data_IF_626524136714
#
_entry.id   IF_626524136714
#
_cell.length_a   1.000
_cell.length_b   1.000
_cell.length_c   1.000
_cell.angle_alpha   90.00
_cell.angle_beta   90.00
_cell.angle_gamma   90.00
#
_symmetry.space_group_name_H-M   'P 1'
#
loop_
_entity.id
_entity.type
_entity.pdbx_description
1 polymer ?
#
# COMPACT_ATOMS: atom_id res chain seq x y z
N UNK A 1 17.45 17.80 3.76
CA UNK A 1 17.17 19.30 4.43
C UNK A 1 16.96 20.17 3.51
N UNK A 2 18.21 20.21 3.41
CA UNK A 2 18.96 21.61 2.32
C UNK A 2 18.07 21.87 0.99
N UNK A 3 18.38 19.98 0.40
CA UNK A 3 18.01 19.99 -0.86
C UNK A 3 16.70 20.01 -1.27
N UNK A 4 15.68 19.59 -0.21
CA UNK A 4 14.19 19.56 -0.29
C UNK A 4 13.88 20.89 -0.16
N UNK A 5 14.59 21.46 0.75
CA UNK A 5 14.39 23.52 0.98
C UNK A 5 14.37 24.12 -0.49
N UNK A 6 15.87 24.14 -0.80
CA UNK A 6 16.07 24.44 -2.43
C UNK A 6 15.33 23.90 -3.40
N UNK A 7 14.74 22.69 -3.22
CA UNK A 7 13.90 22.33 -4.77
C UNK A 7 12.78 22.94 -4.66
N UNK A 8 12.35 22.87 -3.62
CA UNK A 8 10.77 23.54 -3.14
C UNK A 8 10.66 24.76 -3.15
N UNK A 9 11.63 25.37 -3.23
CA UNK A 9 11.61 27.25 -2.92
C UNK A 9 11.91 27.68 -4.35
N UNK A 10 12.31 26.79 -4.99
CA UNK A 10 12.85 27.00 -6.59
C UNK A 10 12.09 26.73 -7.12
N UNK A 11 11.31 25.48 -7.32
CA UNK A 11 9.67 25.33 -8.07
C UNK A 11 8.97 25.87 -7.86
N UNK A 12 8.65 26.25 -6.57
CA UNK A 12 7.36 26.70 -6.05
C UNK A 12 5.99 26.12 -6.17
N UNK A 13 5.69 24.80 -6.17
CA UNK A 13 4.63 23.83 -6.72
C UNK A 13 3.21 24.59 -6.21
N UNK A 14 2.67 24.33 -6.57
CA UNK A 14 0.77 24.53 -6.12
C UNK A 14 0.20 23.20 -5.53
N UNK A 15 1.15 21.98 -5.97
CA UNK A 15 0.64 20.62 -5.19
C UNK A 15 1.82 19.94 -4.98
N UNK A 16 2.23 19.33 -3.86
CA UNK A 16 3.12 18.22 -3.31
C UNK A 16 2.19 16.61 -3.06
N UNK A 17 3.07 16.09 -3.70
CA UNK A 17 2.15 14.78 -3.30
C UNK A 17 3.59 13.96 -3.14
N UNK A 18 3.69 13.86 -1.42
CA UNK A 18 4.86 12.73 -1.12
C UNK A 18 4.12 11.18 -0.98
N UNK A 19 4.99 10.60 -2.08
CA UNK A 19 5.10 9.45 -2.15
C UNK A 19 6.39 8.76 -2.09
N UNK A 20 7.25 9.49 -1.59
CA UNK A 20 8.39 8.92 -1.04
C UNK A 20 8.38 8.07 0.35
N UNK A 21 9.31 6.91 -0.06
CA UNK A 21 9.17 5.67 1.15
C UNK A 21 9.94 5.02 1.02
N UNK A 22 10.71 4.07 1.80
CA UNK A 22 11.04 2.76 1.81
C UNK A 22 10.39 1.70 2.52
N UNK A 23 9.16 1.65 1.73
CA UNK A 23 7.81 1.35 1.06
C UNK A 23 7.58 -0.40 1.68
N UNK A 24 8.92 -1.20 1.48
CA UNK A 24 8.87 -2.79 1.75
C UNK A 24 8.88 -3.19 3.36
N UNK A 25 7.89 -3.64 4.13
CA UNK A 25 7.74 -3.81 5.09
C UNK A 25 8.49 -4.54 5.65
N UNK A 26 9.01 -5.51 5.13
CA UNK A 26 9.82 -6.62 5.54
C UNK A 26 11.63 -5.88 5.59
N UNK A 27 11.81 -5.52 4.45
CA UNK A 27 13.19 -4.57 4.49
C UNK A 27 13.51 -3.60 5.78
N UNK A 28 12.03 -2.96 6.33
CA UNK A 28 12.18 -2.11 7.56
C UNK A 28 12.18 -2.83 8.69
N UNK A 29 12.52 -3.70 8.90
CA UNK A 29 12.96 -4.35 10.10
C UNK A 29 14.93 -4.39 10.05
N UNK A 30 14.93 -4.65 8.46
CA UNK A 30 16.63 -5.01 8.56
C UNK A 30 17.10 -3.63 8.50
N UNK A 31 16.41 -2.50 8.24
CA UNK A 31 16.84 -0.79 8.45
C UNK A 31 15.88 -0.13 8.78
N UNK A 32 15.83 -0.41 9.71
CA UNK A 32 14.76 0.88 10.51
C UNK A 32 14.95 1.95 10.79
N UNK A 33 16.45 2.47 11.23
CA UNK A 33 16.74 3.93 11.15
C UNK A 33 16.37 4.50 9.58
N UNK A 34 16.97 4.22 8.79
CA UNK A 34 16.76 4.36 7.21
C UNK A 34 15.35 4.63 6.99
N UNK A 35 14.89 3.65 7.20
CA UNK A 35 13.05 3.86 7.10
C UNK A 35 12.82 4.94 7.99
N UNK A 36 13.06 5.19 9.25
CA UNK A 36 12.15 6.40 9.80
C UNK A 36 13.12 7.83 9.30
N UNK A 37 14.13 8.10 9.09
CA UNK A 37 14.49 9.22 8.37
C UNK A 37 13.78 9.17 7.18
N UNK A 38 13.80 8.90 6.02
CA UNK A 38 13.20 8.37 4.54
C UNK A 38 11.67 8.70 4.81
N UNK A 39 10.92 7.58 5.66
CA UNK A 39 9.53 7.86 5.74
C UNK A 39 8.80 8.99 6.85
N UNK A 40 9.48 8.58 7.73
CA UNK A 40 8.79 9.66 8.85
C UNK A 40 9.18 11.19 8.35
N UNK A 41 10.45 11.28 8.90
CA UNK A 41 11.48 12.79 8.99
C UNK A 41 11.45 13.69 7.53
N UNK A 42 11.31 12.59 6.52
CA UNK A 42 11.16 12.73 5.24
C UNK A 42 10.05 13.76 4.76
N UNK A 43 9.15 13.79 5.59
CA UNK A 43 7.43 14.34 5.29
C UNK A 43 7.91 15.90 6.13
N UNK A 44 8.16 15.75 7.91
CA UNK A 44 8.32 16.45 8.60
C UNK A 44 9.52 17.56 6.94
N UNK A 45 10.33 17.12 6.62
CA UNK A 45 11.45 17.88 5.36
C UNK A 45 10.54 19.13 4.81
N UNK A 46 9.52 18.85 4.18
CA UNK A 46 8.78 18.90 3.21
C UNK A 46 7.85 19.79 3.65
N UNK A 47 7.43 19.75 4.77
CA UNK A 47 6.63 20.54 5.61
C UNK A 47 7.15 21.48 6.17
N UNK A 48 8.32 21.54 6.44
CA UNK A 48 9.32 22.53 7.18
C UNK A 48 9.48 23.66 5.70
N UNK A 49 9.85 22.96 4.55
CA UNK A 49 10.03 23.99 3.08
C UNK A 49 8.75 24.37 3.06
N UNK A 50 7.72 23.79 3.02
CA UNK A 50 6.25 24.73 2.70
C UNK A 50 5.77 25.25 3.54
N UNK A 51 6.50 25.51 4.89
CA UNK A 51 5.76 26.47 6.04
C UNK A 51 6.90 27.95 5.83
N UNK A 52 8.03 27.65 5.50
CA UNK A 52 9.00 28.65 5.41
C UNK A 52 8.52 29.63 4.10
N UNK A 53 7.67 29.18 2.50
CA UNK A 53 7.22 29.83 1.45
C UNK A 53 5.59 30.15 2.07
N UNK A 54 5.15 29.71 2.92
CA UNK A 54 3.67 30.01 3.41
C UNK A 54 3.17 31.72 3.24
N UNK A 55 3.85 32.56 3.64
CA UNK A 55 3.35 33.77 3.53
C UNK A 55 3.41 34.02 1.65
N UNK A 56 4.35 33.22 0.93
CA UNK A 56 4.77 34.02 -0.52
C UNK A 56 4.06 33.12 -1.57
N UNK A 57 3.44 31.70 -0.94
CA UNK A 57 3.13 30.71 -1.82
C UNK A 57 1.83 30.20 -1.42
N UNK A 58 0.68 29.49 -1.46
CA UNK A 58 0.02 28.58 -1.06
C UNK A 58 0.16 27.07 -1.68
N UNK A 59 0.72 26.42 -0.60
CA UNK A 59 0.94 25.15 -1.15
C UNK A 59 0.19 23.98 -0.84
N UNK A 60 -0.50 23.06 -1.48
CA UNK A 60 -1.13 22.42 -1.20
C UNK A 60 -0.33 21.02 -0.89
N UNK A 61 -0.28 20.12 0.15
CA UNK A 61 0.40 19.11 0.15
C UNK A 61 -0.58 17.88 0.57
N UNK A 62 0.25 16.85 0.16
CA UNK A 62 -0.80 14.96 -0.09
C UNK A 62 0.62 14.47 0.72
N UNK A 63 0.07 13.26 1.95
CA UNK A 63 1.10 12.98 2.44
C UNK A 63 0.19 11.65 2.06
N UNK A 64 1.23 10.44 1.61
CA UNK A 64 0.66 9.14 1.09
C UNK A 64 1.01 8.35 2.64
N UNK A 65 -0.32 8.30 3.39
CA UNK A 65 -0.26 6.81 4.37
C UNK A 65 -0.54 5.60 4.19
N UNK A 66 -0.76 4.70 5.35
CA UNK A 66 -1.09 3.50 4.66
C UNK A 66 -1.88 2.77 5.70
N UNK A 67 -2.55 1.91 5.11
CA UNK A 67 -3.38 0.52 6.08
C UNK A 67 -2.64 0.10 6.57
N UNK A 68 -1.31 -0.03 6.94
CA UNK A 68 -0.34 -0.47 7.60
C UNK A 68 -0.39 0.16 8.74
N UNK A 69 -0.15 1.26 9.15
CA UNK A 69 -0.34 1.99 10.87
C UNK A 69 -1.39 1.42 11.39
N UNK A 70 -2.67 0.85 11.28
CA UNK A 70 -3.96 0.37 11.75
C UNK A 70 -3.05 -0.83 12.23
N UNK A 71 -2.33 -1.67 11.86
CA UNK A 71 -1.52 -2.95 12.56
C UNK A 71 -2.52 -3.76 12.70
N UNK A 72 -1.82 -3.95 14.57
CA UNK A 72 -2.84 -4.98 15.24
C UNK A 72 -4.84 -4.26 15.48
N UNK A 73 -5.24 -5.02 14.97
CA UNK A 73 -6.94 -4.15 15.20
C UNK A 73 -7.77 -5.62 16.14
N UNK A 74 -8.83 -4.76 16.35
CA UNK A 74 -10.11 -5.86 16.63
C UNK A 74 -10.97 -6.35 15.91
N UNK A 75 -10.27 -6.73 14.71
CA UNK A 75 -11.48 -6.86 13.58
C UNK A 75 -11.79 -5.85 13.02
N UNK A 76 -12.84 -6.24 11.95
CA UNK A 76 -14.06 -5.32 11.24
C UNK A 76 -13.26 -4.46 10.39
N UNK A 77 -13.91 -3.31 9.71
CA UNK A 77 -14.04 -2.20 9.44
C UNK A 77 -13.04 -1.04 9.92
N UNK A 78 -11.62 -0.92 9.37
CA UNK A 78 -11.04 0.32 9.85
C UNK A 78 -11.57 1.96 8.74
N UNK A 79 -11.66 2.79 9.53
CA UNK A 79 -11.69 4.50 8.78
C UNK A 79 -10.65 5.22 9.73
N UNK A 80 -11.41 6.91 9.40
CA UNK A 80 -10.01 7.63 10.09
C UNK A 80 -10.65 7.43 11.59
N UNK A 81 -11.46 7.56 12.22
CA UNK A 81 -11.52 6.88 13.88
C UNK A 81 -10.48 5.71 14.59
N UNK A 82 -10.27 4.90 14.00
CA UNK A 82 -9.48 3.97 14.34
C UNK A 82 -8.81 3.90 14.56
N UNK A 83 -7.79 4.01 15.74
CA UNK A 83 -6.48 3.95 16.54
C UNK A 83 -5.28 3.65 15.67
N UNK A 84 -4.46 3.48 15.64
CA UNK A 84 -3.25 3.08 15.00
C UNK A 84 -2.62 2.55 15.82
N UNK A 85 -2.06 1.23 15.24
CA UNK A 85 -0.84 0.20 15.97
C UNK A 85 -0.48 -0.62 15.63
N UNK A 86 0.81 0.16 15.33
CA UNK A 86 1.47 -0.15 14.08
C UNK A 86 2.67 -1.33 14.15
N UNK A 87 2.68 -2.24 13.54
CA UNK A 87 2.80 -3.47 13.68
C UNK A 87 4.87 -3.48 13.02
N UNK A 88 5.62 -2.32 12.49
CA UNK A 88 7.04 -2.35 11.70
C UNK A 88 7.38 -1.17 11.96
N UNK A 89 8.54 -1.19 11.92
CA UNK A 89 9.58 -0.18 11.91
C UNK A 89 8.86 0.84 10.59
N UNK A 90 8.69 0.43 9.31
CA UNK A 90 7.66 0.98 8.42
C UNK A 90 6.04 1.70 8.71
N UNK A 91 5.44 0.85 9.53
CA UNK A 91 4.28 1.91 10.22
C UNK A 91 4.42 2.59 11.16
N UNK A 92 5.26 2.84 12.05
CA UNK A 92 5.65 3.35 12.98
C UNK A 92 6.02 4.47 12.29
N UNK A 93 6.70 4.35 11.05
CA UNK A 93 7.54 6.02 10.32
C UNK A 93 6.46 6.22 9.97
N UNK A 94 5.07 5.99 9.54
CA UNK A 94 3.96 6.59 8.63
C UNK A 94 3.26 7.21 9.47
N UNK A 95 2.75 6.26 10.74
CA UNK A 95 1.98 7.08 11.83
C UNK A 95 2.78 8.57 12.64
N UNK A 96 3.99 8.19 12.64
CA UNK A 96 4.93 10.08 12.36
C UNK A 96 4.22 11.00 11.46
N UNK A 97 4.68 10.38 10.29
CA UNK A 97 4.56 11.15 9.43
C UNK A 97 3.13 11.60 9.03
N UNK A 98 1.85 10.85 9.61
CA UNK A 98 0.48 10.75 9.85
C UNK A 98 0.55 12.15 10.75
N UNK A 99 0.95 11.74 11.77
CA UNK A 99 0.52 12.91 13.03
C UNK A 99 1.43 14.35 12.97
N UNK A 100 2.76 14.04 12.49
CA UNK A 100 3.32 15.57 11.86
C UNK A 100 2.27 16.21 10.96
N UNK A 101 2.33 15.73 9.83
CA UNK A 101 0.91 16.20 8.60
C UNK A 101 -0.19 17.07 9.20
N UNK A 102 -1.08 16.45 10.62
CA UNK A 102 -1.84 16.98 11.08
C UNK A 102 -1.54 18.06 11.74
N UNK A 103 -0.33 17.82 12.46
CA UNK A 103 -0.07 19.04 13.75
C UNK A 103 0.53 20.15 12.57
N UNK A 104 1.15 20.12 11.69
CA UNK A 104 1.50 21.42 10.68
C UNK A 104 0.21 22.30 10.35
N UNK A 105 -0.81 21.23 9.80
CA UNK A 105 -2.46 21.63 9.15
C UNK A 105 -2.90 22.39 10.28
N UNK A 106 -2.86 21.54 11.56
CA UNK A 106 -3.61 22.82 12.85
C UNK A 106 -2.67 23.87 13.29
N UNK A 107 -1.55 23.74 13.65
CA UNK A 107 -0.51 24.59 14.24
C UNK A 107 -0.28 25.52 13.10
N UNK A 108 -0.01 25.56 12.01
CA UNK A 108 0.57 26.42 10.92
C UNK A 108 -0.41 26.86 9.63
N UNK A 109 -1.83 26.72 10.29
CA UNK A 109 -3.23 26.55 8.79
C UNK A 109 -2.21 26.22 7.78
N UNK A 110 -1.71 24.99 7.16
CA UNK A 110 -1.23 24.46 5.85
C UNK A 110 -2.19 23.73 5.45
N UNK A 111 -2.17 23.78 3.52
CA UNK A 111 -3.54 22.94 3.33
C UNK A 111 -2.67 21.39 3.52
N UNK A 112 -2.69 20.54 4.18
CA UNK A 112 -2.02 19.27 4.13
C UNK A 112 -2.75 18.24 4.51
N UNK A 113 -3.20 17.64 3.66
CA UNK A 113 -4.00 16.09 3.99
C UNK A 113 -3.22 14.46 4.06
N UNK A 114 -3.64 13.66 4.52
CA UNK A 114 -2.78 12.40 4.91
C UNK A 114 -3.96 11.62 3.84
N UNK A 115 -3.44 10.85 3.19
CA UNK A 115 -4.59 9.11 2.43
C UNK A 115 -4.09 8.36 3.22
N UNK A 116 -5.06 7.87 4.31
CA UNK A 116 -4.89 6.25 4.59
C UNK A 116 -4.95 5.09 3.60
N UNK A 117 -3.79 4.87 2.81
CA UNK A 117 -3.99 4.18 1.30
C UNK A 117 -4.08 2.39 2.16
N UNK A 118 -5.13 2.09 1.29
CA UNK A 118 -5.06 0.46 1.84
C UNK A 118 -4.18 -0.07 0.27
N UNK A 119 -3.99 -1.42 0.62
CA UNK A 119 -3.30 -1.86 -0.93
C UNK A 119 -3.69 -1.32 -2.62
N UNK A 120 -2.52 -0.72 -2.91
CA UNK A 120 -2.80 -0.53 -4.36
C UNK A 120 -2.06 -1.05 -5.39
N UNK A 121 -2.25 -1.53 -6.36
CA UNK A 121 -1.38 -2.55 -6.97
C UNK A 121 -1.84 -2.03 -8.57
N UNK A 122 -0.89 -2.21 -9.59
CA UNK A 122 -1.06 -2.14 -11.05
C UNK A 122 0.01 -2.82 -11.80
N UNK A 123 0.00 -2.93 -12.94
CA UNK A 123 1.31 -3.41 -13.73
C UNK A 123 2.65 -2.83 -13.50
N UNK A 124 2.53 -1.93 -12.86
CA UNK A 124 4.27 -1.00 -12.89
C UNK A 124 4.44 -1.71 -10.87
N UNK A 125 3.88 -2.62 -10.69
CA UNK A 125 4.14 -2.82 -8.68
C UNK A 125 5.55 -3.35 -8.84
N UNK A 126 6.04 -2.89 -8.13
CA UNK A 126 8.15 -3.51 -7.86
C UNK A 126 7.15 -5.28 -7.46
N UNK A 127 8.37 -6.05 -8.39
CA UNK A 127 8.79 -7.38 -8.07
C UNK A 127 8.89 -7.95 -6.35
N UNK A 128 9.23 -7.61 -5.75
CA UNK A 128 9.02 -7.80 -4.03
C UNK A 128 7.62 -7.78 -3.77
N UNK A 129 7.14 -7.06 -4.08
CA UNK A 129 5.69 -7.09 -3.67
C UNK A 129 4.63 -8.15 -3.75
N UNK A 130 3.91 -9.13 -2.61
CA UNK A 130 3.05 -10.36 -2.82
C UNK A 130 2.50 -10.62 -4.14
N UNK A 131 1.64 -9.40 -4.71
CA UNK A 131 0.90 -9.68 -5.61
C UNK A 131 1.38 -9.80 -7.11
N UNK A 132 2.62 -8.63 -7.19
CA UNK A 132 3.38 -8.50 -8.30
C UNK A 132 4.13 -10.03 -8.32
N UNK A 133 4.68 -10.33 -7.67
CA UNK A 133 5.62 -11.88 -7.46
C UNK A 133 4.89 -13.11 -7.52
N UNK A 134 3.35 -12.92 -7.26
CA UNK A 134 2.48 -14.05 -7.49
C UNK A 134 2.20 -14.28 -8.59
N UNK A 135 1.66 -12.95 -9.57
CA UNK A 135 1.64 -13.01 -10.70
C UNK A 135 2.63 -13.12 -11.52
N UNK A 136 3.68 -12.33 -11.59
CA UNK A 136 4.96 -12.66 -12.33
C UNK A 136 5.11 -14.19 -12.44
N UNK A 137 5.56 -14.89 -11.10
CA UNK A 137 5.78 -16.34 -10.81
C UNK A 137 4.50 -17.49 -11.37
N UNK A 138 3.20 -16.97 -11.01
CA UNK A 138 2.12 -17.92 -11.90
C UNK A 138 2.92 -18.04 -13.79
N UNK A 139 2.62 -16.55 -13.83
CA UNK A 139 3.26 -16.06 -15.55
C UNK A 139 4.50 -17.08 -16.12
N UNK A 140 5.64 -16.76 -15.32
CA UNK A 140 6.68 -18.01 -15.53
C UNK A 140 6.89 -19.52 -15.53
N UNK A 141 5.84 -19.89 -14.74
CA UNK A 141 5.39 -21.43 -14.57
C UNK A 141 4.41 -21.88 -15.65
N UNK A 142 3.41 -21.13 -16.17
CA UNK A 142 2.67 -21.08 -16.83
C UNK A 142 3.65 -21.46 -18.41
N UNK A 143 4.47 -20.42 -18.37
CA UNK A 143 5.67 -20.38 -19.47
C UNK A 143 6.80 -21.79 -19.59
N UNK A 144 6.89 -22.33 -18.26
CA UNK A 144 7.56 -23.67 -17.94
C UNK A 144 9.17 -22.92 -17.57
N UNK A 145 9.30 -21.48 -17.30
CA UNK A 145 10.56 -20.61 -16.87
C UNK A 145 10.56 -21.08 -15.61
N UNK A 146 9.74 -21.68 -14.54
CA UNK A 146 9.67 -21.37 -13.13
C UNK A 146 9.47 -22.93 -12.81
N UNK A 147 9.96 -23.76 -12.21
CA UNK A 147 9.04 -25.05 -11.54
C UNK A 147 7.79 -24.38 -10.21
N UNK A 148 8.20 -24.04 -9.14
CA UNK A 148 7.89 -23.49 -8.07
C UNK A 148 7.91 -22.21 -7.50
N UNK A 149 7.08 -21.47 -6.59
CA UNK A 149 7.00 -19.94 -6.74
C UNK A 149 6.65 -20.42 -5.31
N UNK A 150 7.62 -19.63 -3.99
CA UNK A 150 7.99 -19.59 -3.08
C UNK A 150 7.28 -18.15 -2.22
N UNK A 151 6.42 -18.52 -1.02
CA UNK A 151 5.72 -17.60 -0.80
C UNK A 151 5.81 -17.68 0.87
N UNK A 152 5.27 -16.50 1.81
CA UNK A 152 5.26 -17.08 2.99
C UNK A 152 3.85 -16.54 3.52
N UNK A 153 2.93 -15.88 4.39
CA UNK A 153 1.94 -16.15 4.70
C UNK A 153 0.64 -16.25 3.94
N UNK A 154 0.25 -17.37 3.67
CA UNK A 154 -1.01 -17.64 2.47
C UNK A 154 -2.60 -16.76 2.87
N UNK A 155 -2.17 -17.12 4.36
CA UNK A 155 -3.77 -16.42 4.99
C UNK A 155 -3.44 -14.92 5.58
N UNK A 156 -2.99 -14.59 5.75
CA UNK A 156 -3.11 -12.64 5.95
C UNK A 156 -3.79 -12.29 5.07
N UNK A 157 -5.14 -11.30 5.05
CA UNK A 157 -6.10 -10.85 4.65
C UNK A 157 -5.71 -9.14 4.59
N UNK A 158 -5.93 -8.67 2.93
CA UNK A 158 -5.10 -7.34 2.56
C UNK A 158 -6.96 -7.20 1.57
N UNK A 159 -6.80 -5.69 2.07
CA UNK A 159 -7.99 -4.92 1.00
C UNK A 159 -6.78 -4.28 -0.49
N UNK A 160 -6.90 -5.15 -1.46
CA UNK A 160 -6.48 -4.54 -2.60
C UNK A 160 -7.35 -3.72 -3.89
N UNK A 161 -6.80 -2.68 -3.98
CA UNK A 161 -7.23 -1.72 -5.22
C UNK A 161 -6.38 -1.56 -6.13
N UNK A 162 -7.02 -1.25 -7.38
CA UNK A 162 -6.01 -0.98 -8.20
C UNK A 162 -5.64 0.78 -8.29
N UNK A 163 -4.26 1.04 -8.60
CA UNK A 163 -3.75 2.27 -7.87
C UNK A 163 -4.05 3.70 -9.13
N UNK A 164 -4.86 3.10 -10.11
CA UNK A 164 -5.03 4.41 -11.07
C UNK A 164 -6.72 5.11 -10.13
N UNK A 165 -7.13 4.05 -9.35
CA UNK A 165 -8.24 4.61 -8.95
C UNK A 165 -7.61 5.20 -7.47
N UNK A 166 -6.71 5.19 -6.69
CA UNK A 166 -6.04 5.98 -5.77
C UNK A 166 -5.62 7.04 -5.79
N UNK A 167 -4.75 7.05 -7.10
CA UNK A 167 -4.30 8.59 -7.61
C UNK A 167 -5.31 9.08 -7.77
N UNK A 168 -6.47 8.87 -8.60
CA UNK A 168 -7.67 9.84 -8.51
C UNK A 168 -8.15 10.49 -7.16
N UNK A 169 -8.17 10.02 -6.39
CA UNK A 169 -8.17 10.07 -4.90
C UNK A 169 -7.78 11.02 -4.38
N UNK A 170 -6.48 11.10 -4.31
CA UNK A 170 -5.23 11.66 -3.68
C UNK A 170 -5.13 12.86 -4.46
N UNK A 171 -5.80 13.52 -6.10
CA UNK A 171 -6.27 14.50 -6.58
C UNK A 171 -7.33 15.22 -5.74
N UNK A 172 -8.08 14.17 -5.85
CA UNK A 172 -9.61 14.89 -5.25
C UNK A 172 -9.24 15.60 -4.14
N UNK A 173 -8.72 14.84 -3.03
CA UNK A 173 -8.04 15.18 -1.51
C UNK A 173 -7.60 16.73 -2.11
N UNK A 174 -6.64 17.08 -2.65
CA UNK A 174 -5.90 18.40 -2.71
C UNK A 174 -7.46 19.25 -3.35
N UNK A 175 -7.96 19.07 -4.60
CA UNK A 175 -9.18 19.80 -4.70
C UNK A 175 -10.13 20.36 -4.18
N UNK A 176 -10.21 19.73 -2.98
CA UNK A 176 -11.40 20.32 -1.79
C UNK A 176 -11.13 21.63 -0.95
N UNK A 177 -12.14 22.78 -0.52
CA UNK A 177 -12.29 23.45 0.25
C UNK A 177 -11.16 23.62 1.40
N UNK A 178 -11.24 22.19 2.01
CA UNK A 178 -10.36 22.15 3.60
C UNK A 178 -9.63 20.77 2.88
N UNK A 179 -8.25 20.85 4.30
CA UNK A 179 -7.86 20.37 4.30
C UNK A 179 -8.71 18.72 5.26
N UNK A 180 -8.09 17.72 4.89
CA UNK A 180 -8.97 16.35 5.44
C UNK A 180 -8.31 15.13 5.59
N UNK A 181 -8.07 14.45 6.27
CA UNK A 181 -7.37 12.91 6.06
C UNK A 181 -9.04 11.72 5.63
N UNK A 182 -8.31 10.94 5.20
CA UNK A 182 -9.37 10.28 3.89
C UNK A 182 -8.93 8.34 4.20
N UNK A 183 -9.73 7.59 4.36
CA UNK A 183 -9.46 5.90 4.02
C UNK A 183 -9.87 5.61 2.73
N UNK A 184 -8.72 5.58 1.98
CA UNK A 184 -8.86 5.08 0.61
C UNK A 184 -8.83 3.68 0.60
N UNK A 185 -9.43 2.39 -0.01
CA UNK A 185 -10.04 1.77 0.05
C UNK A 185 -11.47 0.66 -0.72
N UNK A 186 -11.19 -0.61 -1.11
CA UNK A 186 -12.36 -0.76 -1.97
C UNK A 186 -13.29 -1.41 -0.76
N UNK A 187 -13.01 -1.57 0.33
CA UNK A 187 -13.90 -2.33 1.24
C UNK A 187 -13.98 -3.62 0.83
N UNK A 188 -13.08 -4.62 0.36
CA UNK A 188 -12.95 -5.63 0.06
C UNK A 188 -11.47 -6.43 0.66
N UNK A 189 -11.56 -7.92 1.08
CA UNK A 189 -10.41 -8.02 1.54
C UNK A 189 -10.68 -9.44 0.88
N UNK A 190 -8.76 -10.05 0.69
CA UNK A 190 -8.80 -11.77 0.09
C UNK A 190 -7.68 -11.57 1.30
N UNK A 191 -7.33 -13.08 1.38
CA UNK A 191 -6.41 -14.02 1.31
C UNK A 191 -5.19 -14.08 0.29
N UNK A 192 -4.26 -14.08 0.51
CA UNK A 192 -3.26 -14.35 -0.18
C UNK A 192 -3.02 -15.59 -1.11
N UNK A 193 -3.94 -16.47 -0.48
CA UNK A 193 -4.32 -18.38 -0.52
C UNK A 193 -5.65 -17.76 -1.83
N UNK A 194 -6.71 -16.74 -1.56
CA UNK A 194 -7.65 -16.37 -2.51
C UNK A 194 -7.38 -15.67 -3.59
N UNK A 195 -6.33 -14.69 -3.58
CA UNK A 195 -5.63 -13.79 -5.05
C UNK A 195 -4.85 -14.85 -5.54
N UNK A 196 -4.40 -16.27 -5.25
CA UNK A 196 -3.84 -16.95 -5.80
C UNK A 196 -4.70 -17.52 -7.11
N UNK A 197 -5.65 -18.05 -6.14
CA UNK A 197 -6.95 -19.16 -6.77
C UNK A 197 -7.08 -18.26 -7.98
N UNK A 198 -7.25 -16.70 -7.47
CA UNK A 198 -8.02 -16.06 -8.77
C UNK A 198 -6.76 -15.80 -10.05
N UNK A 199 -5.93 -15.63 -9.74
CA UNK A 199 -4.74 -15.36 -10.93
C UNK A 199 -4.71 -16.57 -11.86
N UNK A 200 -4.82 -18.03 -10.89
CA UNK A 200 -4.71 -19.02 -11.15
C UNK A 200 -5.80 -19.85 -12.07
N UNK A 201 -6.96 -18.80 -12.17
CA UNK A 201 -8.15 -18.82 -12.90
C UNK A 201 -8.13 -18.29 -14.03
N UNK A 202 -7.79 -16.97 -13.90
CA UNK A 202 -7.51 -16.58 -15.02
C UNK A 202 -6.35 -16.81 -16.36
N UNK A 203 -5.33 -17.46 -15.19
CA UNK A 203 -4.32 -18.16 -16.51
C UNK A 203 -4.57 -19.68 -16.80
N UNK A 204 -6.37 -19.87 -16.50
CA UNK A 204 -6.17 -21.46 -16.54
C UNK A 204 -5.51 -22.63 -16.11
N UNK A 205 -4.74 -22.26 -15.11
CA UNK A 205 -3.74 -23.36 -14.27
C UNK A 205 -4.75 -24.21 -13.17
N UNK A 206 -5.29 -25.18 -13.82
CA UNK A 206 -5.66 -25.92 -12.23
C UNK A 206 -4.89 -26.50 -10.76
N UNK A 207 -5.46 -25.67 -10.07
CA UNK A 207 -4.48 -26.04 -8.82
C UNK A 207 -5.48 -26.87 -7.43
N UNK A 208 -4.54 -27.49 -6.86
CA UNK A 208 -4.85 -28.52 -5.92
C UNK A 208 -3.90 -27.54 -4.84
N UNK A 209 -4.50 -27.91 -3.39
CA UNK A 209 -3.66 -27.62 -2.42
C UNK A 209 -3.28 -28.96 -1.28
N UNK A 210 -2.85 -28.70 -0.94
CA UNK A 210 -2.59 -30.19 0.37
C UNK A 210 -1.77 -29.85 1.68
N UNK A 211 -2.27 -29.96 2.75
CA UNK A 211 -1.45 -29.96 3.67
C UNK A 211 -1.56 -28.54 4.33
N UNK A 212 -0.95 -28.27 5.53
CA UNK A 212 -1.48 -26.85 6.34
C UNK A 212 -0.48 -26.18 6.83
N UNK A 213 -0.19 -25.16 7.08
CA UNK A 213 0.52 -23.71 8.02
C UNK A 213 2.02 -23.76 6.57
N UNK A 214 3.31 -24.56 7.38
CA UNK A 214 4.51 -24.41 7.03
C UNK A 214 4.45 -25.29 5.88
N UNK A 215 3.85 -26.86 6.13
CA UNK A 215 3.67 -27.55 4.62
C UNK A 215 2.52 -27.65 3.55
N UNK A 216 1.65 -26.76 3.56
CA UNK A 216 1.08 -26.54 2.62
C UNK A 216 1.89 -26.23 1.57
N UNK A 217 1.19 -26.95 0.52
CA UNK A 217 2.02 -26.76 -0.97
C UNK A 217 0.72 -27.03 -1.72
N UNK A 218 0.43 -26.62 -3.23
CA UNK A 218 0.08 -26.31 -4.56
C UNK A 218 0.57 -26.78 -5.34
N UNK A 219 -0.41 -27.99 -6.15
CA UNK A 219 0.43 -28.41 -7.22
C UNK A 219 -0.85 -28.45 -8.51
N UNK A 220 -0.41 -28.83 -9.56
CA UNK A 220 -0.90 -28.14 -10.65
C UNK A 220 -1.85 -29.78 -11.23
N UNK A 221 -2.97 -29.57 -12.21
CA UNK A 221 -3.03 -30.96 -12.99
C UNK A 221 -2.28 -32.40 -13.27
N UNK A 222 -1.14 -31.77 -13.24
CA UNK A 222 -0.02 -33.14 -13.58
C UNK A 222 0.71 -33.56 -12.62
N UNK A 223 0.35 -32.93 -11.48
CA UNK A 223 1.21 -33.39 -9.82
C UNK A 223 2.39 -32.60 -10.01
N UNK A 224 2.66 -32.08 -10.32
CA UNK A 224 4.05 -30.56 -10.18
C UNK A 224 4.08 -30.02 -8.99
N UNK A 225 4.30 -29.45 -8.49
CA UNK A 225 4.27 -28.97 -7.03
C UNK A 225 4.61 -27.25 -7.08
N UNK A 226 3.42 -26.58 -7.71
CA UNK A 226 3.57 -25.28 -8.32
C UNK A 226 3.76 -23.64 -6.79
N UNK A 227 3.68 -24.34 -5.87
CA UNK A 227 3.52 -23.32 -4.71
C UNK A 227 3.97 -23.86 -3.72
N UNK A 228 5.30 -23.46 -2.59
CA UNK A 228 5.47 -23.84 -1.42
C UNK A 228 6.09 -22.70 -0.41
N UNK A 229 5.80 -23.15 0.99
CA UNK A 229 5.60 -21.78 2.17
C UNK A 229 7.26 -22.25 2.30
N UNK A 230 7.77 -20.85 2.57
CA UNK A 230 9.16 -20.58 2.69
C UNK A 230 9.00 -19.59 4.56
N UNK A 231 9.56 -20.01 5.35
CA UNK A 231 9.82 -19.62 6.42
C UNK A 231 10.24 -18.07 6.26
N UNK A 232 11.39 -18.20 5.14
CA UNK A 232 11.77 -16.66 5.21
C UNK A 232 11.52 -15.47 4.81
N UNK A 233 10.06 -15.96 4.25
CA UNK A 233 9.07 -14.90 3.71
C UNK A 233 8.08 -14.12 4.84
N UNK A 234 8.34 -15.15 5.79
CA UNK A 234 7.62 -14.22 7.30
C UNK A 234 7.66 -13.39 8.05
N UNK A 235 7.05 -12.47 8.50
CA UNK A 235 7.96 -11.07 8.91
C UNK A 235 7.99 -11.48 10.25
N UNK A 236 8.79 -10.96 11.58
CA UNK A 236 8.71 -10.99 12.84
C UNK A 236 7.38 -10.34 13.61
N UNK A 237 6.75 -9.52 12.98
CA UNK A 237 5.41 -9.47 13.25
C UNK A 237 4.50 -9.47 11.98
N UNK A 238 3.46 -10.09 11.99
CA UNK A 238 2.42 -10.26 11.19
C UNK A 238 1.17 -9.38 11.67
N UNK A 239 0.54 -8.65 10.84
CA UNK A 239 -0.88 -8.09 10.37
C UNK A 239 -1.87 -8.98 9.88
N UNK A 240 -2.70 -9.53 10.86
CA UNK A 240 -3.59 -10.63 9.77
C UNK A 240 -4.74 -10.21 9.17
N UNK A 241 -5.01 -9.38 9.56
CA UNK A 241 -6.65 -8.09 8.24
C UNK A 241 -6.17 -6.96 8.51
N UNK A 242 -6.74 -6.34 7.37
CA UNK A 242 -6.43 -5.15 7.02
C UNK A 242 -8.09 -4.83 6.19
N UNK A 243 -9.17 -4.18 6.20
CA UNK A 243 -10.08 -4.16 5.30
C UNK A 243 -10.71 -2.69 5.78
N UNK A 244 -10.92 -2.08 4.67
CA UNK A 244 -10.69 -0.25 4.78
C UNK A 244 -12.34 0.14 4.32
N UNK A 245 -12.65 1.03 5.38
CA UNK A 245 -14.27 1.64 4.78
C UNK A 245 -13.89 3.60 4.60
N UNK A 246 -14.07 3.37 3.78
CA UNK A 246 -14.17 4.34 2.52
C UNK A 246 -15.30 4.88 2.31
N UNK A 247 -16.14 5.33 3.45
CA UNK A 247 -17.39 5.98 3.09
C UNK A 247 -17.55 7.29 3.20
N UNK A 248 -16.35 8.01 3.68
CA UNK A 248 -16.06 9.37 4.13
C UNK A 248 -15.63 9.80 2.48
N UNK A 249 -14.34 9.15 2.22
CA UNK A 249 -13.86 9.49 0.70
C UNK A 249 -15.24 9.53 -0.05
N UNK A 250 -16.39 8.27 -0.29
CA UNK A 250 -17.26 8.29 -0.99
C UNK A 250 -18.09 9.21 -0.81
N UNK A 251 -18.39 9.92 0.27
CA UNK A 251 -19.32 11.35 0.02
C UNK A 251 -18.43 12.39 0.11
N UNK A 252 -17.50 12.57 0.48
CA UNK A 252 -16.71 13.98 0.47
C UNK A 252 -15.92 14.26 -1.00
N UNK A 253 -15.54 13.44 -1.39
CA UNK A 253 -14.66 13.29 -2.94
C UNK A 253 -15.33 13.02 -3.75
N UNK A 254 -16.49 12.26 -3.89
CA UNK A 254 -17.14 11.57 -5.08
C UNK A 254 -16.66 10.81 -5.28
N UNK A 255 -16.10 9.78 -4.76
CA UNK A 255 -14.71 8.62 -5.31
C UNK A 255 -15.71 7.53 -4.73
N UNK A 256 -15.19 6.45 -5.71
CA UNK A 256 -15.19 4.90 -5.03
C UNK A 256 -14.64 4.06 -6.37
N UNK A 257 -13.89 2.98 -6.17
CA UNK A 257 -13.33 2.09 -7.07
C UNK A 257 -13.76 1.54 -7.86
N UNK A 258 -13.24 1.88 -9.22
CA UNK A 258 -13.33 1.62 -10.38
C UNK A 258 -13.55 -0.09 -11.03
N UNK A 259 -12.30 -0.18 -10.48
CA UNK A 259 -11.64 -1.25 -11.30
C UNK A 259 -11.50 -2.53 -9.67
N UNK A 260 -12.61 -3.57 -10.30
CA UNK A 260 -12.17 -4.64 -9.60
C UNK A 260 -10.91 -5.64 -9.32
N UNK A 261 -11.25 -6.49 -8.57
CA UNK A 261 -10.21 -7.67 -8.22
C UNK A 261 -9.88 -8.72 -9.33
N UNK A 262 -10.58 -8.92 -10.14
CA UNK A 262 -10.46 -9.53 -11.51
C UNK A 262 -9.94 -8.46 -12.67
N UNK A 263 -10.38 -7.33 -12.68
CA UNK A 263 -10.02 -6.45 -13.62
C UNK A 263 -8.28 -5.85 -13.18
N UNK A 264 -8.06 -6.05 -12.06
CA UNK A 264 -6.60 -5.74 -11.49
C UNK A 264 -5.70 -6.83 -12.11
N UNK A 265 -6.09 -8.00 -11.68
CA UNK A 265 -5.33 -9.37 -11.98
C UNK A 265 -5.22 -9.29 -13.46
N UNK A 266 -5.99 -9.04 -14.28
CA UNK A 266 -6.16 -9.27 -15.79
C UNK A 266 -5.15 -8.11 -16.29
N UNK A 267 -4.69 -7.12 -16.03
CA UNK A 267 -4.42 -5.62 -16.33
C UNK A 267 -2.70 -6.06 -15.73
N UNK A 268 -2.71 -7.09 -14.84
CA UNK A 268 -1.59 -7.04 -14.20
C UNK A 268 -0.88 -8.42 -14.96
N UNK A 269 -1.38 -9.45 -15.59
CA UNK A 269 -0.94 -10.75 -16.42
C UNK A 269 -0.66 -10.11 -17.80
N UNK A 270 -1.40 -9.07 -18.47
CA UNK A 270 -1.76 -8.67 -19.18
C UNK A 270 0.06 -7.93 -19.55
N UNK A 271 0.23 -7.19 -18.65
CA UNK A 271 1.94 -6.90 -18.81
C UNK A 271 2.60 -8.05 -18.08
N UNK A 272 2.79 -9.26 -17.97
CA UNK A 272 3.83 -10.34 -18.17
C UNK A 272 3.91 -11.10 -19.52
N UNK A 273 2.95 -10.65 -20.53
CA UNK A 273 2.96 -11.59 -21.38
C UNK A 273 3.91 -11.16 -22.16
#
# INVERSE_FOLDING_TARGET
SISVNNLVSTIKPDEIYNLAAQSHVGVSFQIPEYTANVDGLGALRILEAIKSLDSVKKIKFYQAGTSEMFGKTDGGFQNEKTKFYPRSPYAASKVYAHWITINYRESYNLFACNGILFNHESPVRGETFVTKKIISGLCKIKKKKLNTLYLGNLYSKRDWGHAQDYVEAMWKMLQQKKPEDFVIATGKQYTVKQFINLVCKQLEIKIKWKGKGLKEIAYDDKGQVIIKIDKSYFRPTEVDSLLGDASKARRTLNWKPKINIRDLIKDMIAHEQ
#
